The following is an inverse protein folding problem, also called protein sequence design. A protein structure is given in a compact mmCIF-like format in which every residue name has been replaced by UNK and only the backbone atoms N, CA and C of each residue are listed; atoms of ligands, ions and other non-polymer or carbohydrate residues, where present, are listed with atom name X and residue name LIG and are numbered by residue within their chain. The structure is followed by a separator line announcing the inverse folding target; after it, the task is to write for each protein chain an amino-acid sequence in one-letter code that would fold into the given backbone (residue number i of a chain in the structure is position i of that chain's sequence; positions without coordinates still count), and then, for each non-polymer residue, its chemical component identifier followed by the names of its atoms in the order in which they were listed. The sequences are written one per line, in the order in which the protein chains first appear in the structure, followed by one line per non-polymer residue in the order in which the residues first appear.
data_IF_041542206351
#
_entry.id   IF_041542206351
#
_cell.length_a   1.000
_cell.length_b   1.000
_cell.length_c   1.000
_cell.angle_alpha   90.00
_cell.angle_beta   90.00
_cell.angle_gamma   90.00
#
_symmetry.space_group_name_H-M   'P 1'
#
loop_
_entity.id
_entity.type
_entity.pdbx_description
1 polymer ?
#
# COMPACT_ATOMS: atom_id res chain seq x y z
N UNK A 1 8.35 -20.67 -20.41
CA UNK A 1 7.23 -20.40 -19.47
C UNK A 1 7.62 -18.52 -19.32
N UNK A 2 7.23 -17.74 -19.21
CA UNK A 2 7.12 -16.27 -19.20
C UNK A 2 7.74 -15.83 -17.59
N UNK A 3 8.55 -15.60 -17.13
CA UNK A 3 8.88 -15.19 -15.80
C UNK A 3 7.64 -14.60 -14.82
N UNK A 4 6.85 -14.80 -14.21
CA UNK A 4 5.61 -13.94 -13.48
C UNK A 4 6.81 -12.58 -13.10
N UNK A 5 7.81 -12.92 -12.28
CA UNK A 5 8.25 -11.54 -11.88
C UNK A 5 8.95 -10.87 -12.97
N UNK A 6 8.87 -11.15 -14.24
CA UNK A 6 9.08 -9.96 -15.61
C UNK A 6 7.74 -9.63 -16.11
N UNK A 7 6.14 -10.14 -15.33
CA UNK A 7 4.81 -9.80 -16.42
C UNK A 7 3.88 -9.28 -15.34
N UNK A 8 4.28 -9.34 -13.99
CA UNK A 8 3.49 -9.04 -12.89
C UNK A 8 3.63 -7.40 -12.63
N UNK A 9 2.51 -6.57 -11.99
CA UNK A 9 2.61 -5.42 -11.40
C UNK A 9 3.15 -5.26 -10.46
N UNK A 10 3.55 -6.05 -9.76
CA UNK A 10 4.80 -6.40 -8.12
C UNK A 10 3.73 -5.95 -7.40
N UNK A 11 2.39 -5.13 -7.61
CA UNK A 11 1.28 -5.14 -6.70
C UNK A 11 1.23 -5.71 -5.24
N UNK A 12 0.89 -5.14 -3.98
CA UNK A 12 0.83 -5.66 -2.91
C UNK A 12 -0.59 -6.80 -2.97
N UNK A 13 -1.72 -6.57 -3.56
CA UNK A 13 -2.73 -7.34 -4.24
C UNK A 13 -2.07 -8.77 -4.73
N UNK A 14 -1.60 -8.31 -5.89
CA UNK A 14 -0.84 -10.08 -6.00
C UNK A 14 -0.18 -10.44 -4.84
N UNK A 15 0.52 -9.80 -3.96
CA UNK A 15 1.02 -10.69 -3.03
C UNK A 15 0.71 -11.40 -2.00
N UNK A 16 -0.23 -10.85 -1.62
CA UNK A 16 -1.42 -11.01 -0.59
C UNK A 16 -2.35 -12.13 -1.03
N UNK A 17 -2.95 -12.23 -2.38
CA UNK A 17 -3.90 -13.59 -3.32
C UNK A 17 -2.67 -14.51 -2.84
N UNK A 18 -1.35 -14.38 -3.33
CA UNK A 18 -0.31 -15.28 -3.51
C UNK A 18 0.05 -15.99 -2.24
N UNK A 19 0.30 -14.89 -1.07
CA UNK A 19 -0.01 -15.76 0.08
C UNK A 19 -0.74 -16.49 0.56
N UNK A 20 -1.99 -15.74 0.67
CA UNK A 20 -3.55 -16.35 0.83
C UNK A 20 -3.40 -17.41 0.37
N UNK A 21 -3.61 -18.16 -0.91
CA UNK A 21 -3.18 -19.31 -2.18
C UNK A 21 -2.35 -20.09 -0.54
N UNK A 22 -1.07 -20.00 -0.85
CA UNK A 22 -0.24 -20.91 -0.12
C UNK A 22 0.03 -21.20 1.52
N UNK A 23 -0.73 -20.57 2.02
CA UNK A 23 -1.12 -20.31 3.42
C UNK A 23 -2.50 -21.41 3.53
N UNK A 24 -3.69 -20.91 2.81
CA UNK A 24 -4.75 -21.69 2.64
C UNK A 24 -4.46 -23.46 2.49
N UNK A 25 -3.18 -23.69 1.46
CA UNK A 25 -2.75 -25.14 1.16
C UNK A 25 -1.86 -25.51 2.26
N UNK A 26 -0.92 -24.76 2.83
CA UNK A 26 0.01 -24.93 3.38
C UNK A 26 -0.84 -25.68 5.19
N UNK A 27 -1.62 -25.00 5.59
CA UNK A 27 -2.23 -24.89 6.60
C UNK A 27 -3.85 -26.16 6.91
N UNK A 28 -3.65 -26.18 5.47
CA UNK A 28 -4.59 -27.34 5.50
C UNK A 28 -4.32 -28.78 4.85
N UNK A 29 -3.21 -28.98 4.72
CA UNK A 29 -2.75 -30.39 3.67
C UNK A 29 -1.48 -31.07 5.55
N UNK A 30 -2.03 -31.80 5.71
CA UNK A 30 -1.85 -32.89 6.84
C UNK A 30 -0.01 -33.39 6.36
N UNK A 31 0.20 -33.36 5.34
CA UNK A 31 0.82 -34.04 5.58
C UNK A 31 1.85 -33.32 5.00
N UNK A 32 2.01 -31.80 4.80
CA UNK A 32 3.66 -30.67 5.09
C UNK A 32 3.94 -30.72 5.57
N UNK A 33 4.97 -31.26 6.07
CA UNK A 33 6.45 -30.57 7.06
C UNK A 33 6.19 -29.39 7.42
N UNK A 34 5.93 -28.47 6.23
CA UNK A 34 6.90 -26.33 6.62
C UNK A 34 6.99 -25.93 5.40
N UNK A 35 6.94 -24.46 5.59
CA UNK A 35 7.95 -23.70 4.55
C UNK A 35 8.67 -22.69 5.10
N UNK A 36 9.16 -21.91 4.45
CA UNK A 36 9.40 -20.57 4.99
C UNK A 36 9.41 -19.30 4.31
N UNK A 37 8.80 -18.81 4.32
CA UNK A 37 8.56 -17.20 3.53
C UNK A 37 10.05 -16.42 3.42
N UNK A 38 10.26 -16.23 2.06
CA UNK A 38 11.29 -15.52 1.43
C UNK A 38 11.04 -13.99 1.31
N UNK A 39 11.26 -13.01 1.72
CA UNK A 39 11.60 -12.70 3.00
C UNK A 39 10.63 -12.14 4.19
N UNK A 40 11.22 -11.99 5.81
CA UNK A 40 10.04 -11.42 6.40
C UNK A 40 10.51 -9.25 5.74
N UNK A 41 11.48 -9.12 5.90
CA UNK A 41 12.08 -8.09 5.87
C UNK A 41 12.20 -7.39 4.21
N UNK A 42 12.35 -6.37 4.02
CA UNK A 42 12.51 -5.69 2.51
C UNK A 42 14.51 -5.84 2.94
N UNK A 43 15.30 -6.29 2.04
CA UNK A 43 16.74 -6.38 2.35
C UNK A 43 17.61 -5.24 1.08
N UNK A 44 18.33 -4.88 1.32
CA UNK A 44 19.37 -4.57 0.04
C UNK A 44 19.90 -5.88 -0.54
N UNK A 45 19.58 -5.49 -2.18
CA UNK A 45 21.11 -6.40 -2.98
C UNK A 45 21.57 -5.98 -4.27
N UNK A 46 22.96 -6.14 -4.48
CA UNK A 46 23.43 -5.78 -5.78
C UNK A 46 23.05 -6.07 -6.62
N UNK A 47 22.14 -7.35 -6.93
CA UNK A 47 22.08 -7.86 -7.98
C UNK A 47 20.41 -7.57 -8.62
N UNK A 48 19.79 -6.18 -8.15
CA UNK A 48 18.42 -5.51 -8.61
C UNK A 48 18.78 -4.36 -8.78
N UNK A 49 19.63 -3.61 -9.59
CA UNK A 49 19.76 -2.29 -9.91
C UNK A 49 18.31 -1.48 -10.31
N UNK A 50 17.66 -2.32 -10.82
CA UNK A 50 16.18 -1.86 -11.83
C UNK A 50 15.21 -2.39 -10.94
N UNK A 51 14.95 -2.83 -9.58
CA UNK A 51 14.10 -2.68 -9.29
C UNK A 51 13.38 -1.66 -8.84
N UNK A 52 11.84 -1.34 -8.24
CA UNK A 52 10.86 -0.07 -7.93
C UNK A 52 11.56 0.30 -6.82
N UNK A 53 12.30 0.22 -6.54
CA UNK A 53 13.21 0.71 -5.23
C UNK A 53 14.47 0.21 -5.86
N UNK A 54 15.63 0.97 -6.53
CA UNK A 54 16.66 0.52 -6.39
C UNK A 54 17.74 -0.33 -5.51
N UNK A 55 18.23 -1.67 -6.16
CA UNK A 55 18.70 -2.33 -5.17
C UNK A 55 18.40 -3.19 -3.73
N UNK A 56 16.84 -3.22 -4.20
CA UNK A 56 16.23 -3.91 -2.97
C UNK A 56 15.75 -5.05 -3.12
N UNK A 57 15.73 -5.97 -2.75
CA UNK A 57 14.43 -7.53 -3.17
C UNK A 57 13.01 -6.73 -1.91
N UNK A 58 11.93 -6.63 -2.48
CA UNK A 58 10.78 -5.77 -1.92
C UNK A 58 10.00 -7.05 -1.49
N UNK A 59 10.60 -8.32 -1.18
CA UNK A 59 9.82 -9.39 -1.09
C UNK A 59 9.46 -9.49 0.75
N UNK A 60 9.80 -8.70 1.03
CA UNK A 60 9.37 -8.32 2.73
C UNK A 60 7.83 -8.43 3.17
N UNK A 61 7.46 -9.17 4.00
CA UNK A 61 6.12 -8.81 4.57
C UNK A 61 6.30 -6.96 4.85
N UNK A 62 7.67 -6.84 5.26
CA UNK A 62 7.85 -5.38 6.23
C UNK A 62 8.44 -4.70 5.21
N UNK A 63 8.15 -3.42 5.28
CA UNK A 63 9.48 -2.65 4.40
C UNK A 63 10.90 -2.22 5.23
N UNK A 64 11.73 -2.02 4.40
CA UNK A 64 13.37 -1.87 5.11
C UNK A 64 13.49 -1.24 6.65
N UNK A 65 12.73 -0.21 6.92
CA UNK A 65 12.22 0.64 8.28
C UNK A 65 11.04 0.39 9.16
N UNK A 66 10.78 0.57 10.07
CA UNK A 66 9.87 0.44 11.38
C UNK A 66 8.27 0.75 10.64
N UNK A 67 8.07 1.06 9.39
CA UNK A 67 6.95 1.33 9.15
C UNK A 67 5.93 0.58 9.49
N UNK A 68 4.35 0.88 9.08
CA UNK A 68 3.35 -0.26 9.24
C UNK A 68 3.45 -1.31 8.39
N UNK A 69 3.22 -2.69 8.87
CA UNK A 69 3.59 -3.80 7.55
C UNK A 69 2.83 -3.67 6.57
N UNK A 70 3.07 -4.29 5.38
CA UNK A 70 2.41 -4.37 4.15
C UNK A 70 1.15 -5.25 4.59
N UNK A 71 0.04 -5.13 3.23
CA UNK A 71 -0.60 -6.14 3.92
C UNK A 71 -0.46 -7.72 3.59
N UNK A 72 0.34 -8.55 3.09
CA UNK A 72 0.67 -9.57 3.17
C UNK A 72 0.60 -9.91 4.58
N UNK A 73 2.13 -8.66 4.95
CA UNK A 73 1.76 -9.61 6.65
C UNK A 73 0.61 -9.72 8.10
N UNK A 74 -0.63 -8.92 6.62
CA UNK A 74 -1.67 -8.92 7.54
C UNK A 74 -2.35 -10.56 7.65
N UNK A 75 -2.02 -11.22 6.43
CA UNK A 75 -2.07 -12.47 5.20
C UNK A 75 -1.76 -13.23 6.56
N UNK A 76 -0.48 -13.50 7.01
CA UNK A 76 0.53 -14.55 7.77
C UNK A 76 -0.18 -14.13 8.95
N UNK A 77 -0.45 -13.27 9.85
CA UNK A 77 -1.15 -12.56 11.12
C UNK A 77 -2.53 -13.22 11.18
N UNK A 78 -3.28 -13.73 9.79
CA UNK A 78 -4.53 -14.21 10.29
C UNK A 78 -4.79 -16.07 10.18
N UNK A 79 -3.21 -16.39 9.95
CA UNK A 79 -3.10 -18.07 10.31
C UNK A 79 -2.75 -18.33 11.16
N UNK A 80 -1.55 -17.02 11.81
CA UNK A 80 -0.37 -17.83 12.87
C UNK A 80 -0.17 -16.83 14.06
N UNK A 81 -1.47 -15.98 14.41
CA UNK A 81 -0.59 -14.91 15.24
C UNK A 81 -2.20 -14.91 16.81
N UNK A 82 -1.96 -15.30 17.35
CA UNK A 82 -2.68 -15.45 18.58
C UNK A 82 -3.74 -14.27 19.28
N UNK A 83 -2.62 -13.32 18.90
CA UNK A 83 -3.26 -11.87 19.68
C UNK A 83 -4.30 -11.09 18.57
N UNK A 84 -5.56 -11.05 18.90
CA UNK A 84 -6.73 -10.61 18.32
C UNK A 84 -6.83 -9.60 17.60
N UNK A 85 -7.28 -9.43 16.10
CA UNK A 85 -7.13 -8.62 15.32
C UNK A 85 -8.21 -8.80 14.06
N UNK A 86 -8.38 -7.52 13.62
CA UNK A 86 -9.25 -7.74 12.08
C UNK A 86 -8.51 -6.66 10.97
N UNK A 87 -8.17 -7.28 10.11
CA UNK A 87 -7.82 -5.99 8.91
C UNK A 87 -8.55 -5.90 7.78
N UNK A 88 -8.83 -4.73 7.44
CA UNK A 88 -9.65 -4.71 6.13
C UNK A 88 -8.58 -4.22 5.27
N UNK A 89 -8.28 -5.08 3.78
CA UNK A 89 -7.22 -4.90 3.17
C UNK A 89 -7.13 -3.33 2.57
N UNK A 90 -5.56 -2.97 1.97
CA UNK A 90 -5.35 -2.14 1.74
C UNK A 90 -5.26 -0.66 2.18
N UNK A 91 -4.51 -0.57 3.33
CA UNK A 91 -4.74 0.82 4.36
C UNK A 91 -3.83 2.07 3.53
N UNK A 92 -2.99 1.59 2.74
CA UNK A 92 -2.14 2.30 1.93
C UNK A 92 -2.67 2.65 0.64
N UNK A 93 -3.86 2.05 0.26
CA UNK A 93 -4.21 2.65 -1.01
C UNK A 93 -5.47 3.07 -1.04
N UNK A 94 -6.06 4.46 -0.45
CA UNK A 94 -6.92 5.06 0.25
C UNK A 94 -7.28 5.75 -1.58
N UNK A 95 -7.10 6.35 -2.79
CA UNK A 95 -7.61 6.58 -3.25
C UNK A 95 -7.47 5.63 -4.89
N UNK A 96 -9.18 5.29 -4.80
CA UNK A 96 -9.34 4.25 -6.00
C UNK A 96 -9.91 5.03 -7.00
N UNK A 97 -10.34 4.07 -7.99
CA UNK A 97 -11.34 4.42 -9.28
C UNK A 97 -12.23 3.16 -9.85
N UNK A 98 -12.94 3.05 -10.48
CA UNK A 98 -13.20 2.20 -11.34
C UNK A 98 -14.97 2.48 -11.81
N UNK A 99 -15.50 1.74 -12.52
CA UNK A 99 -16.54 2.26 -13.07
C UNK A 99 -17.55 2.66 -11.68
N UNK A 100 -18.83 2.81 -12.05
CA UNK A 100 -19.75 2.92 -11.47
C UNK A 100 -20.63 1.84 -11.72
N UNK A 101 -21.23 1.55 -10.41
CA UNK A 101 -22.65 0.32 -10.18
C UNK A 101 -21.77 -0.87 -10.77
N UNK A 102 -20.49 -0.90 -10.54
CA UNK A 102 -20.04 -2.13 -10.62
C UNK A 102 -19.20 -2.55 -8.93
N UNK A 103 -20.28 -3.59 -8.43
CA UNK A 103 -19.59 -3.83 -7.06
C UNK A 103 -17.92 -4.18 -7.39
N UNK A 104 -17.16 -4.28 -6.47
CA UNK A 104 -15.88 -4.53 -5.97
C UNK A 104 -15.81 -5.23 -4.49
N UNK A 105 -15.48 -6.56 -4.80
CA UNK A 105 -15.02 -7.56 -3.92
C UNK A 105 -13.96 -6.66 -2.72
N UNK A 106 -14.27 -6.91 -0.99
CA UNK A 106 -13.08 -6.15 -0.64
C UNK A 106 -13.01 -7.52 0.43
N UNK A 107 -11.76 -7.93 0.81
CA UNK A 107 -11.12 -8.89 1.74
C UNK A 107 -10.94 -8.61 2.71
N UNK A 108 -11.47 -8.89 4.29
CA UNK A 108 -10.56 -8.88 5.56
C UNK A 108 -9.52 -9.94 6.14
N UNK A 109 -8.78 -9.79 6.31
CA UNK A 109 -7.92 -10.69 7.25
C UNK A 109 -8.24 -10.55 8.78
N UNK A 110 -8.58 -11.83 9.21
CA UNK A 110 -8.38 -11.61 10.58
C UNK A 110 -8.31 -13.18 11.64
N UNK A 111 -8.09 -13.22 12.77
CA UNK A 111 -8.10 -14.52 13.42
C UNK A 111 -9.10 -14.66 14.03
N UNK A 112 -10.24 -14.04 14.42
CA UNK A 112 -11.62 -13.46 14.55
C UNK A 112 -12.74 -14.94 14.50
N UNK A 113 -12.96 -15.31 14.81
CA UNK A 113 -14.16 -16.37 14.51
C UNK A 113 -15.08 -15.90 13.54
N UNK A 114 -16.05 -14.87 13.64
CA UNK A 114 -16.88 -13.84 12.80
C UNK A 114 -16.52 -12.75 12.56
N UNK A 115 -16.85 -12.39 11.72
CA UNK A 115 -16.30 -10.66 10.66
C UNK A 115 -17.61 -10.29 10.37
N UNK A 116 -18.03 -9.13 10.98
CA UNK A 116 -19.43 -8.17 10.50
C UNK A 116 -19.00 -6.80 9.51
N UNK A 117 -19.36 -6.64 8.55
CA UNK A 117 -18.25 -5.79 7.88
C UNK A 117 -19.77 -4.30 7.55
N UNK A 118 -19.38 -3.60 7.18
CA UNK A 118 -20.13 -1.88 7.30
C UNK A 118 -18.85 -1.17 6.32
N UNK A 119 -19.95 -1.23 5.47
CA UNK A 119 -19.87 0.09 4.60
C UNK A 119 -20.93 1.15 4.68
N UNK A 120 -20.16 2.51 4.92
CA UNK A 120 -21.00 3.63 5.06
C UNK A 120 -22.01 3.92 6.19
N UNK A 121 -21.82 3.21 7.31
CA UNK A 121 -22.65 2.63 8.69
C UNK A 121 -23.26 1.50 8.38
N UNK A 122 -23.64 1.06 7.36
CA UNK A 122 -24.75 -0.32 6.87
C UNK A 122 -23.76 -1.34 6.88
N UNK A 123 -24.47 -2.10 7.38
CA UNK A 123 -24.45 -3.38 7.83
C UNK A 123 -24.27 -4.11 6.17
N UNK A 124 -22.86 -4.56 6.35
CA UNK A 124 -23.57 -5.90 4.60
C UNK A 124 -23.52 -7.31 5.24
N UNK A 125 -23.54 -7.29 6.57
CA UNK A 125 -23.97 -8.64 7.31
C UNK A 125 -22.34 -9.43 7.76
N UNK A 126 -22.83 -10.52 8.38
CA UNK A 126 -21.45 -11.33 9.13
C UNK A 126 -21.19 -12.56 8.57
N UNK A 127 -19.79 -12.87 8.53
CA UNK A 127 -19.14 -14.24 7.77
C UNK A 127 -18.75 -14.98 9.08
N UNK A 128 -18.63 -15.96 8.74
CA UNK A 128 -17.76 -17.24 9.61
C UNK A 128 -16.26 -17.13 9.22
N UNK A 129 -15.84 -17.22 9.85
CA UNK A 129 -14.08 -17.76 8.83
C UNK A 129 -13.89 -19.05 8.60
N UNK A 130 -13.76 -19.44 7.80
CA UNK A 130 -13.41 -20.77 6.95
C UNK A 130 -12.37 -20.84 6.67
N UNK A 131 -11.25 -21.79 6.64
CA UNK A 131 -9.89 -21.35 6.46
C UNK A 131 -9.73 -22.23 4.73
N UNK A 132 -10.52 -23.10 4.76
CA UNK A 132 -10.83 -23.81 3.45
C UNK A 132 -11.60 -22.66 2.26
N UNK A 133 -11.87 -21.60 2.85
CA UNK A 133 -12.71 -20.72 1.43
C UNK A 133 -11.39 -19.51 0.97
N UNK A 134 -11.21 -19.43 -0.23
CA UNK A 134 -10.46 -18.69 -0.71
C UNK A 134 -11.29 -17.57 -1.48
N UNK A 135 -10.99 -16.01 -1.49
CA UNK A 135 -9.72 -15.89 -0.89
C UNK A 135 -9.99 -15.06 0.63
N UNK A 136 -9.15 -14.96 1.68
CA UNK A 136 -9.67 -14.50 2.71
C UNK A 136 -10.56 -15.43 3.98
N UNK A 137 -10.31 -16.78 3.57
CA UNK A 137 -10.58 -17.69 5.11
C UNK A 137 -12.46 -17.09 4.28
N UNK A 138 -12.96 -16.89 3.58
CA UNK A 138 -14.63 -16.39 2.89
C UNK A 138 -14.41 -15.48 3.60
N UNK A 139 -14.11 -14.27 4.21
CA UNK A 139 -14.33 -12.97 4.87
C UNK A 139 -14.57 -12.29 3.58
N UNK A 140 -14.99 -11.99 2.65
CA UNK A 140 -15.03 -11.05 1.82
C UNK A 140 -16.52 -10.14 1.44
N UNK A 141 -16.62 -9.00 1.03
CA UNK A 141 -17.92 -8.60 0.36
C UNK A 141 -17.57 -8.33 -0.74
N UNK A 142 -18.85 -8.48 -1.03
CA UNK A 142 -19.22 -7.48 -2.92
C UNK A 142 -19.47 -5.59 -1.73
N UNK A 143 -19.19 -4.29 -2.14
CA UNK A 143 -19.34 -3.48 -1.71
C UNK A 143 -19.44 -2.63 -3.14
N UNK A 144 -20.61 -1.52 -3.16
CA UNK A 144 -20.35 -0.96 -3.80
C UNK A 144 -20.33 0.82 -3.75
N UNK A 145 -19.22 1.79 -4.42
CA UNK A 145 -18.33 2.59 -3.74
C UNK A 145 -19.51 3.68 -4.39
N UNK A 146 -19.58 4.87 -3.77
CA UNK A 146 -20.48 6.32 -3.79
C UNK A 146 -18.77 7.05 -4.42
N UNK A 147 -19.46 8.05 -5.49
CA UNK A 147 -18.28 9.09 -5.24
C UNK A 147 -17.82 9.94 -4.21
N UNK A 148 -16.41 9.86 -3.73
CA UNK A 148 -15.77 11.03 -3.10
C UNK A 148 -15.99 9.69 -1.75
N UNK A 149 -16.24 10.36 -0.89
CA UNK A 149 -15.61 9.48 0.36
C UNK A 149 -16.42 8.31 0.67
N UNK A 150 -15.38 7.04 1.05
CA UNK A 150 -16.36 6.07 1.86
C UNK A 150 -16.00 5.35 2.61
N UNK A 151 -16.20 5.34 3.76
CA UNK A 151 -16.21 4.50 5.01
C UNK A 151 -16.35 2.77 5.03
N UNK A 152 -15.33 2.59 5.18
CA UNK A 152 -15.43 0.67 5.31
C UNK A 152 -14.93 0.91 6.83
N UNK A 153 -15.93 -0.47 7.92
CA UNK A 153 -15.64 -1.02 8.96
C UNK A 153 -15.72 -2.38 8.96
N UNK A 154 -14.81 -2.98 9.86
CA UNK A 154 -14.79 -4.64 10.08
C UNK A 154 -14.74 -4.37 11.45
N UNK A 155 -15.62 -5.41 12.13
CA UNK A 155 -15.58 -6.03 13.55
C UNK A 155 -15.83 -7.45 13.48
N UNK A 156 -14.49 -7.79 13.77
CA UNK A 156 -14.14 -9.37 14.59
C UNK A 156 -14.67 -9.30 15.75
N UNK A 157 -15.29 -10.79 16.16
CA UNK A 157 -15.39 -11.15 17.22
C UNK A 157 -14.87 -12.45 17.37
N UNK A 158 -13.90 -12.90 18.53
CA UNK A 158 -13.26 -13.82 18.78
C UNK A 158 -13.82 -14.98 19.86
N UNK A 159 -13.64 -15.80 19.83
CA UNK A 159 -14.42 -17.35 20.62
C UNK A 159 -14.21 -17.12 21.98
N UNK A 160 -13.84 -15.85 22.54
CA UNK A 160 -14.14 -15.64 23.95
C UNK A 160 -14.82 -14.58 24.22
N UNK A 161 -15.37 -14.05 23.06
CA UNK A 161 -16.61 -12.67 22.72
C UNK A 161 -15.76 -11.71 23.02
N UNK A 162 -14.34 -11.08 23.08
CA UNK A 162 -13.26 -10.09 22.61
C UNK A 162 -13.53 -10.13 21.22
N UNK A 163 -13.78 -8.17 21.39
CA UNK A 163 -14.59 -7.48 20.15
C UNK A 163 -13.11 -6.89 19.40
N UNK A 164 -12.66 -6.88 18.38
CA UNK A 164 -11.74 -6.19 17.67
C UNK A 164 -12.05 -5.61 16.31
N UNK A 165 -11.87 -4.23 15.84
CA UNK A 165 -11.99 -3.62 15.06
C UNK A 165 -11.27 -3.02 13.83
N UNK A 166 -11.54 -2.58 12.95
CA UNK A 166 -10.60 -1.64 11.79
C UNK A 166 -11.81 -0.62 11.03
N UNK A 167 -10.76 0.22 10.58
CA UNK A 167 -11.91 1.44 9.99
C UNK A 167 -10.99 1.72 8.63
N UNK A 168 -11.44 2.19 7.82
CA UNK A 168 -10.95 2.52 7.15
C UNK A 168 -11.64 3.65 5.78
N UNK A 169 -11.21 5.02 5.48
CA UNK A 169 -11.65 6.01 5.04
C UNK A 169 -10.89 5.87 3.73
N UNK A 170 -11.90 5.81 2.15
CA UNK A 170 -11.34 5.62 0.53
C UNK A 170 -11.74 6.56 0.05
N UNK A 171 -10.99 7.40 -1.02
CA UNK A 171 -12.12 8.45 -1.86
C UNK A 171 -12.01 7.40 -3.19
N UNK A 172 -13.08 7.14 -4.03
CA UNK A 172 -13.42 6.46 -4.97
C UNK A 172 -14.28 7.72 -6.28
N UNK A 173 -13.39 7.60 -7.32
CA UNK A 173 -13.86 7.92 -8.55
C UNK A 173 -14.19 7.20 -9.17
N UNK A 174 -15.48 7.71 -10.21
CA UNK A 174 -15.55 6.86 -11.32
C UNK A 174 -14.81 7.31 -12.73
N UNK A 175 -14.62 8.66 -12.95
CA UNK A 175 -13.58 8.94 -14.08
C UNK A 175 -12.36 8.40 -13.91
N UNK A 176 -12.23 7.75 -15.13
CA UNK A 176 -9.83 7.10 -14.90
C UNK A 176 -10.11 8.05 -15.74
N UNK A 177 -8.61 8.41 -15.06
CA UNK A 177 -7.51 9.45 -15.15
C UNK A 177 -7.20 9.54 -16.64
N UNK A 178 -6.99 10.93 -17.38
CA UNK A 178 -6.16 10.60 -18.59
C UNK A 178 -5.03 10.03 -18.57
N UNK A 179 -4.03 10.32 -19.81
CA UNK A 179 -2.36 10.42 -19.70
C UNK A 179 -1.64 11.54 -18.46
N UNK A 180 -0.67 10.38 -18.03
CA UNK A 180 0.23 11.76 -17.05
C UNK A 180 0.26 12.73 -17.79
N UNK A 181 0.45 13.71 -17.24
CA UNK A 181 1.38 15.23 -18.32
C UNK A 181 1.92 15.65 -17.14
N UNK A 182 1.84 16.15 -15.65
CA UNK A 182 2.55 16.95 -14.83
C UNK A 182 3.08 16.34 -13.66
N UNK A 183 3.72 16.45 -12.69
CA UNK A 183 3.77 16.34 -11.50
C UNK A 183 3.37 17.28 -10.40
N UNK A 184 2.19 17.10 -9.46
CA UNK A 184 2.51 18.27 -8.45
C UNK A 184 3.15 17.41 -7.56
N UNK A 185 3.40 19.21 -6.76
CA UNK A 185 3.79 18.23 -5.29
C UNK A 185 2.90 19.15 -3.87
N UNK A 186 3.20 18.40 -3.24
CA UNK A 186 2.94 19.05 -1.61
C UNK A 186 3.80 18.34 -0.60
N UNK A 187 3.83 19.38 0.53
CA UNK A 187 4.55 18.99 1.73
C UNK A 187 3.85 18.76 2.94
N UNK A 188 4.07 17.66 3.82
CA UNK A 188 3.48 18.25 4.85
C UNK A 188 4.98 17.48 6.20
N UNK A 189 4.54 18.06 7.49
CA UNK A 189 5.13 18.27 8.33
C UNK A 189 4.89 17.15 9.32
N UNK A 190 5.83 16.20 9.77
CA UNK A 190 5.56 14.68 10.15
C UNK A 190 5.74 14.99 12.05
N UNK A 191 5.36 14.16 12.78
CA UNK A 191 5.87 14.36 14.06
C UNK A 191 7.06 14.26 14.46
N UNK A 192 8.29 13.46 13.45
CA UNK A 192 9.39 13.30 14.06
C UNK A 192 10.11 15.06 13.71
N UNK A 193 9.45 16.00 13.05
CA UNK A 193 10.02 17.33 12.29
C UNK A 193 10.46 17.29 11.29
N UNK A 194 10.64 16.44 10.51
CA UNK A 194 10.86 16.11 9.11
C UNK A 194 10.05 17.00 8.34
N UNK A 195 10.27 17.10 6.97
CA UNK A 195 9.50 17.27 6.37
C UNK A 195 8.72 15.77 5.23
N UNK A 196 7.67 15.30 4.91
CA UNK A 196 7.33 14.49 3.57
C UNK A 196 6.90 15.42 2.46
N UNK A 197 7.76 15.15 1.70
CA UNK A 197 7.73 15.69 0.33
C UNK A 197 6.72 14.24 -0.28
N UNK A 198 5.57 15.13 -1.01
CA UNK A 198 4.66 14.22 -2.07
C UNK A 198 4.45 14.93 -3.38
N UNK A 199 4.69 13.74 -4.21
CA UNK A 199 5.10 14.00 -5.79
C UNK A 199 3.81 13.25 -6.48
N UNK A 200 2.81 13.64 -7.04
CA UNK A 200 1.73 12.79 -7.75
C UNK A 200 1.83 13.14 -9.35
N UNK A 201 1.53 12.28 -10.16
CA UNK A 201 1.54 12.12 -11.07
C UNK A 201 -0.01 12.60 -11.69
N UNK A 202 -0.34 13.50 -12.75
CA UNK A 202 -1.74 14.15 -12.62
C UNK A 202 -1.67 13.96 -14.44
N UNK A 203 -3.25 14.35 -14.61
CA UNK A 203 -3.32 14.52 -16.28
C UNK A 203 -3.84 15.60 -16.65
N UNK A 204 -3.86 16.14 -17.30
CA UNK A 204 -4.14 17.32 -18.21
C UNK A 204 -5.33 18.03 -17.22
N UNK A 205 -6.31 17.05 -16.89
CA UNK A 205 -7.38 17.52 -15.80
C UNK A 205 -7.35 17.55 -14.51
N UNK A 206 -6.12 17.56 -13.86
CA UNK A 206 -5.35 17.87 -12.62
C UNK A 206 -5.93 16.52 -11.72
N UNK A 207 -6.21 15.84 -12.88
CA UNK A 207 -6.50 14.24 -11.51
C UNK A 207 -5.18 13.45 -11.73
N UNK A 208 -5.06 12.49 -10.75
CA UNK A 208 -4.10 11.96 -10.15
C UNK A 208 -3.66 10.54 -10.87
N UNK A 209 -3.13 9.96 -11.85
CA UNK A 209 -3.03 9.22 -12.53
C UNK A 209 -2.52 7.92 -11.99
N UNK A 210 -3.73 7.00 -11.71
CA UNK A 210 -3.62 6.17 -10.76
C UNK A 210 -2.97 4.52 -11.21
N UNK A 211 -2.82 4.43 -12.30
CA UNK A 211 -2.11 3.81 -13.29
C UNK A 211 -0.26 4.34 -14.04
N UNK A 212 0.42 5.42 -13.50
CA UNK A 212 1.13 5.71 -13.36
C UNK A 212 2.42 5.06 -12.49
N UNK A 213 3.15 4.02 -12.99
CA UNK A 213 4.06 3.76 -12.24
C UNK A 213 5.56 3.68 -12.35
N UNK A 214 6.03 4.94 -13.61
CA UNK A 214 7.31 5.19 -13.84
C UNK A 214 8.03 5.84 -12.76
N UNK A 215 9.62 6.18 -13.00
CA UNK A 215 10.39 6.29 -12.11
C UNK A 215 10.70 7.78 -12.06
N UNK A 216 10.83 8.32 -11.06
CA UNK A 216 10.90 9.61 -10.51
C UNK A 216 12.21 9.62 -9.68
N UNK A 217 13.11 11.03 -10.07
CA UNK A 217 13.93 11.28 -9.19
C UNK A 217 14.05 12.36 -8.20
N UNK A 218 13.93 12.73 -7.03
CA UNK A 218 14.06 13.62 -6.22
C UNK A 218 15.66 14.65 -5.72
N UNK A 219 15.67 15.59 -6.18
CA UNK A 219 16.73 16.46 -5.60
C UNK A 219 16.61 17.28 -4.55
N UNK A 220 17.01 17.55 -3.33
CA UNK A 220 17.40 18.50 -2.71
C UNK A 220 18.49 19.65 -3.00
N UNK A 221 17.87 20.89 -3.58
CA UNK A 221 18.48 21.94 -4.24
C UNK A 221 19.08 23.07 -3.25
N UNK A 222 17.86 23.46 -2.37
CA UNK A 222 18.67 24.25 -1.20
C UNK A 222 17.96 23.89 0.19
N UNK A 223 18.28 24.29 1.50
CA UNK A 223 17.88 24.47 2.63
C UNK A 223 16.85 23.24 3.38
N UNK A 224 17.75 21.81 2.43
CA UNK A 224 17.26 20.87 3.28
C UNK A 224 18.10 19.59 2.15
N UNK A 225 18.03 18.75 3.35
CA UNK A 225 18.85 17.63 3.01
C UNK A 225 17.78 16.25 2.77
N UNK A 226 17.29 15.19 1.40
CA UNK A 226 16.82 14.66 1.52
C UNK A 226 17.26 12.86 2.34
N UNK A 227 16.27 12.12 3.16
CA UNK A 227 16.78 10.51 3.94
C UNK A 227 16.63 9.69 2.67
N UNK A 228 17.96 9.88 2.45
CA UNK A 228 18.34 8.57 1.49
C UNK A 228 19.02 7.26 1.23
N UNK A 229 19.23 6.84 0.43
CA UNK A 229 20.13 5.14 0.24
C UNK A 229 19.65 4.32 1.67
N UNK A 230 18.11 4.63 2.33
CA UNK A 230 17.59 3.77 3.02
C UNK A 230 17.00 2.43 2.43
N UNK A 231 16.47 2.99 0.89
CA UNK A 231 15.57 1.64 0.45
C UNK A 231 14.04 1.23 0.99
N UNK A 232 13.71 2.63 0.92
CA UNK A 232 12.22 2.42 1.38
C UNK A 232 11.61 3.66 0.93
N UNK A 233 10.41 3.35 0.75
CA UNK A 233 9.26 4.53 -0.03
C UNK A 233 8.91 5.63 0.48
N UNK A 234 9.80 6.28 1.24
CA UNK A 234 10.19 7.87 1.91
C UNK A 234 11.78 8.00 2.12
N UNK A 235 12.90 6.77 1.68
CA UNK A 235 14.02 7.16 2.04
C UNK A 235 14.79 6.50 0.69
N UNK A 236 14.74 7.10 -0.50
CA UNK A 236 14.75 6.85 -1.69
C UNK A 236 14.32 7.62 -3.11
N UNK A 237 15.38 8.57 -2.78
CA UNK A 237 16.02 9.79 -3.74
C UNK A 237 15.79 9.36 -5.85
N UNK A 238 15.36 8.11 -5.83
CA UNK A 238 14.77 7.07 -7.34
C UNK A 238 14.17 6.10 -7.05
N UNK A 239 12.70 6.38 -7.19
CA UNK A 239 11.75 4.95 -6.75
C UNK A 239 10.75 5.63 -7.98
N UNK A 240 9.86 4.37 -8.40
CA UNK A 240 8.77 3.94 -8.98
C UNK A 240 7.69 4.43 -8.19
N UNK A 241 6.81 5.21 -8.93
CA UNK A 241 5.49 5.70 -8.23
C UNK A 241 4.73 4.49 -8.29
N UNK A 242 3.99 4.36 -6.99
CA UNK A 242 3.06 3.70 -6.63
C UNK A 242 1.75 4.67 -6.50
N UNK A 243 1.28 3.97 -7.71
CA UNK A 243 -0.41 4.30 -8.32
C UNK A 243 -0.47 6.20 -8.58
N UNK A 244 0.78 6.73 -9.19
CA UNK A 244 0.77 8.20 -9.48
C UNK A 244 1.27 8.64 -8.30
N UNK A 245 1.42 8.14 -7.12
CA UNK A 245 2.27 8.93 -5.82
C UNK A 245 3.62 8.18 -5.61
N UNK A 246 4.82 9.26 -5.40
CA UNK A 246 5.94 8.93 -4.63
C UNK A 246 5.72 9.86 -3.16
N UNK A 247 6.65 9.58 -2.31
CA UNK A 247 7.34 10.51 -1.69
C UNK A 247 8.55 10.32 -1.18
N UNK A 248 9.45 11.42 -0.65
CA UNK A 248 10.79 11.61 0.28
C UNK A 248 10.47 12.06 1.47
N UNK A 249 10.95 11.84 2.38
CA UNK A 249 11.63 13.03 3.82
C UNK A 249 12.30 13.49 3.53
N UNK A 250 12.17 14.96 3.88
CA UNK A 250 13.56 16.08 4.09
C UNK A 250 13.94 16.24 5.56
N UNK A 251 15.36 16.67 5.88
CA UNK A 251 15.60 17.23 6.81
C UNK A 251 16.11 18.73 6.44
N UNK A 252 15.28 19.57 7.17
CA UNK A 252 15.40 21.10 7.22
C UNK A 252 16.64 20.95 7.63
N UNK A 253 18.06 22.15 6.88
CA UNK A 253 19.52 22.60 7.71
C UNK A 253 18.80 23.94 8.70
N UNK A 254 19.88 23.62 9.85
CA UNK A 254 19.22 24.24 11.27
C UNK A 254 19.88 25.88 10.28
N UNK A 255 19.03 26.72 10.68
CA UNK A 255 18.86 28.19 10.16
C UNK A 255 18.30 28.29 9.09
N UNK A 256 17.64 27.09 7.79
CA UNK A 256 17.09 27.32 6.78
C UNK A 256 15.28 28.08 6.73
N UNK A 257 15.21 29.16 6.80
CA UNK A 257 13.84 29.90 6.52
C UNK A 257 13.09 29.25 5.05
N UNK A 258 13.77 29.15 4.23
CA UNK A 258 13.48 28.38 3.16
C UNK A 258 14.01 27.28 2.33
N UNK A 259 13.22 25.83 2.33
CA UNK A 259 13.36 24.45 1.34
C UNK A 259 13.14 24.76 -0.17
N UNK A 260 13.74 24.38 -0.88
CA UNK A 260 13.75 24.24 -2.31
C UNK A 260 13.80 22.84 -2.75
N UNK A 261 13.44 21.95 -3.60
CA UNK A 261 13.22 20.38 -3.99
C UNK A 261 13.01 20.15 -5.34
N UNK A 262 13.26 19.60 -6.26
CA UNK A 262 13.05 19.79 -7.29
C UNK A 262 12.61 17.38 -7.81
N UNK A 263 11.43 17.80 -8.54
CA UNK A 263 11.43 16.22 -8.85
C UNK A 263 11.06 16.41 -10.72
N UNK A 264 12.22 15.19 -10.98
CA UNK A 264 12.62 14.72 -12.37
C UNK A 264 12.11 13.86 -12.52
N UNK A 265 11.94 13.29 -13.93
CA UNK A 265 11.26 11.86 -14.14
C UNK A 265 11.75 12.03 -15.94
N UNK A 266 11.56 10.85 -16.92
CA UNK A 266 11.36 11.04 -18.15
C UNK A 266 10.56 11.04 -19.12
N UNK A 267 9.48 11.09 -19.03
CA UNK A 267 7.97 11.33 -19.14
C UNK A 267 7.51 12.88 -19.71
N UNK A 268 7.29 13.57 -18.61
CA UNK A 268 7.29 14.96 -19.06
C UNK A 268 8.19 15.94 -18.43
N UNK A 269 7.93 16.78 -18.47
CA UNK A 269 8.88 18.39 -17.62
C UNK A 269 8.86 18.18 -16.37
N UNK A 270 9.99 17.87 -15.22
CA UNK A 270 10.23 18.01 -14.05
C UNK A 270 9.55 19.08 -13.40
N UNK A 271 9.20 19.32 -12.16
CA UNK A 271 8.94 20.47 -11.09
C UNK A 271 9.82 20.61 -9.87
N UNK A 272 9.43 21.75 -9.68
CA UNK A 272 9.65 22.18 -7.68
C UNK A 272 8.81 22.47 -6.79
N UNK A 273 9.03 22.66 -5.52
CA UNK A 273 8.61 22.79 -4.29
C UNK A 273 9.27 23.73 -3.68
N UNK A 274 8.86 24.78 -3.32
CA UNK A 274 9.15 25.85 -2.33
C UNK A 274 8.63 25.63 -0.81
N UNK A 275 9.46 25.58 0.28
CA UNK A 275 8.80 25.36 1.53
C UNK A 275 9.37 26.35 2.36
N UNK A 276 8.47 27.00 3.02
CA UNK A 276 8.70 28.03 3.80
C UNK A 276 8.73 27.40 5.34
#
# INVERSE_FOLDING_TARGET
MANIAQIGDWSENYMVDLFNWHLRISETDSTFVGNAQWAFKDFGTPLRPENDIPYINQKGLVDRDNNPPKDSYYVFKSYWSDEPFVWIESHTWTERQGPKGLEREISVYSNAEEVEFFMNGKSLGKKIKDVNKFPASGLTWLVDFKEGDNEMRAVGTMKDGDVVNDELLVNYRFTKNGKPKALTLDSTQLDNGNILLIAQAVDADGLRCLDYEERIYFQALSGCTTIKSHGTPTGSESIKMANGKATIELIRNDGSEQLEVMVINQSFKGTYLVIE
#
